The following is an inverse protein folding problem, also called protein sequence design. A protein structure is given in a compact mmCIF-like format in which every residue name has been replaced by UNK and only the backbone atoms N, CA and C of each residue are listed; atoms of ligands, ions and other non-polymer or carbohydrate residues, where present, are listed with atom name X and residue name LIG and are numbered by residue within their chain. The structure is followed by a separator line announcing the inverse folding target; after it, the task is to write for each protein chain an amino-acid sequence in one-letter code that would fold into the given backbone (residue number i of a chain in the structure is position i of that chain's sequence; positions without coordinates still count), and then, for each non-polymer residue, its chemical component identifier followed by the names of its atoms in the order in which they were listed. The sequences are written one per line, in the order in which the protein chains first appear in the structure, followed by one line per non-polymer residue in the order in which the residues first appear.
data_IF_048988483044
#
_entry.id   IF_048988483044
#
_cell.length_a   1.000
_cell.length_b   1.000
_cell.length_c   1.000
_cell.angle_alpha   90.00
_cell.angle_beta   90.00
_cell.angle_gamma   90.00
#
_symmetry.space_group_name_H-M   'P 1'
#
loop_
_entity.id
_entity.type
_entity.pdbx_description
1 polymer ?
#
# COMPACT_ATOMS: atom_id res chain seq x y z
N UNK A 1 -14.28 -1.45 -15.84
CA UNK A 1 -15.05 -0.44 -14.93
C UNK A 1 -14.02 0.42 -14.05
N UNK A 2 -13.43 1.76 -14.23
CA UNK A 2 -12.57 2.69 -13.35
C UNK A 2 -12.92 2.84 -12.17
N UNK A 3 -12.60 2.46 -10.85
CA UNK A 3 -13.29 2.54 -9.71
C UNK A 3 -12.87 4.01 -8.94
N UNK A 4 -13.81 4.68 -8.21
CA UNK A 4 -13.18 5.35 -7.48
C UNK A 4 -12.76 5.72 -6.07
N UNK A 5 -11.78 6.02 -5.76
CA UNK A 5 -10.95 6.17 -4.57
C UNK A 5 -12.17 5.82 -3.37
N UNK A 6 -12.70 6.19 -3.26
CA UNK A 6 -14.37 5.94 -2.02
C UNK A 6 -14.82 4.46 -2.10
N UNK A 7 -14.81 3.40 -3.26
CA UNK A 7 -14.94 2.18 -3.55
C UNK A 7 -13.78 1.78 -3.48
N UNK A 8 -12.31 1.86 -3.96
CA UNK A 8 -11.52 1.27 -3.34
C UNK A 8 -11.11 1.51 -1.88
N UNK A 9 -11.73 2.37 -1.04
CA UNK A 9 -11.19 2.29 0.00
C UNK A 9 -12.20 1.29 1.08
N UNK A 10 -13.48 1.07 0.91
CA UNK A 10 -14.16 0.43 1.10
C UNK A 10 -13.96 -1.51 0.84
N UNK A 11 -13.75 -1.39 -0.62
CA UNK A 11 -13.26 -2.66 -1.12
C UNK A 11 -11.75 -3.12 -0.11
N UNK A 12 -11.06 -2.52 -0.05
CA UNK A 12 -9.84 -2.63 0.84
C UNK A 12 -9.86 -2.51 2.23
N UNK A 13 -11.02 -1.98 2.83
CA UNK A 13 -11.57 -1.89 4.26
C UNK A 13 -11.87 -3.36 4.29
N UNK A 14 -13.04 -4.13 3.43
CA UNK A 14 -13.70 -5.18 3.55
C UNK A 14 -12.66 -6.27 3.36
N UNK A 15 -11.67 -6.27 2.97
CA UNK A 15 -10.09 -6.96 2.90
C UNK A 15 -9.62 -6.79 4.27
N UNK A 16 -9.30 -5.96 4.95
CA UNK A 16 -8.16 -6.05 5.32
C UNK A 16 -9.04 -4.87 6.73
N UNK A 17 -9.65 -5.29 7.90
CA UNK A 17 -9.91 -4.39 8.87
C UNK A 17 -9.32 -3.22 9.79
N UNK A 18 -9.69 -2.06 9.97
CA UNK A 18 -8.90 -1.31 10.50
C UNK A 18 -7.61 -0.83 9.98
N UNK A 19 -7.54 -0.97 8.47
CA UNK A 19 -6.57 -0.19 7.41
C UNK A 19 -6.96 1.55 7.46
N UNK A 20 -5.86 2.15 7.62
CA UNK A 20 -5.68 3.55 7.37
C UNK A 20 -5.09 4.00 6.31
N UNK A 21 -5.38 4.78 5.29
CA UNK A 21 -4.85 5.23 4.31
C UNK A 21 -3.59 6.51 4.64
N UNK A 22 -3.22 6.92 3.80
CA UNK A 22 -1.98 7.91 4.11
C UNK A 22 -3.42 9.13 3.21
N UNK A 23 -2.41 10.28 3.47
CA UNK A 23 -3.26 11.64 2.90
C UNK A 23 -3.28 11.17 1.25
N UNK A 24 -2.19 10.97 0.99
CA UNK A 24 -2.10 10.61 -0.91
C UNK A 24 -3.10 9.78 -1.64
N UNK A 25 -3.25 8.64 -0.54
CA UNK A 25 -3.75 7.94 -1.31
C UNK A 25 -5.25 8.17 -2.29
N UNK A 26 -5.77 8.87 -2.04
CA UNK A 26 -6.93 9.00 -3.03
C UNK A 26 -6.57 9.66 -4.42
N UNK A 27 -5.72 10.97 -4.50
CA UNK A 27 -5.13 11.13 -5.27
C UNK A 27 -4.20 10.50 -6.65
N UNK A 28 -3.86 9.99 -5.70
CA UNK A 28 -3.01 8.66 -6.55
C UNK A 28 -3.39 7.43 -7.24
N UNK A 29 -4.51 7.40 -6.38
CA UNK A 29 -5.73 6.09 -7.04
C UNK A 29 -6.17 6.75 -7.92
N UNK A 30 -6.92 7.76 -8.03
CA UNK A 30 -7.62 8.00 -9.06
C UNK A 30 -6.62 8.79 -10.53
N UNK A 31 -5.29 8.75 -10.19
CA UNK A 31 -4.28 8.75 -11.44
C UNK A 31 -4.01 7.47 -11.73
N UNK A 32 -4.75 6.33 -11.12
CA UNK A 32 -4.43 4.95 -11.67
C UNK A 32 -4.93 4.50 -12.99
N UNK A 33 -4.30 3.68 -13.94
CA UNK A 33 -4.82 3.01 -15.02
C UNK A 33 -5.98 1.89 -14.29
N UNK A 34 -7.02 1.48 -15.22
CA UNK A 34 -8.02 0.39 -14.31
C UNK A 34 -7.28 -0.52 -13.96
N UNK A 35 -5.88 -0.89 -15.19
CA UNK A 35 -5.27 -2.23 -14.89
C UNK A 35 -4.88 -1.93 -13.53
N UNK A 36 -3.92 -1.06 -13.11
CA UNK A 36 -2.95 -0.63 -11.87
C UNK A 36 -4.08 -1.12 -10.99
N UNK A 37 -5.15 -0.20 -10.96
CA UNK A 37 -6.04 -0.32 -9.79
C UNK A 37 -6.57 -2.17 -9.16
N UNK A 38 -6.90 -2.74 -10.37
CA UNK A 38 -7.08 -3.85 -10.27
C UNK A 38 -5.61 -4.98 -9.83
N UNK A 39 -4.89 -4.53 -9.96
CA UNK A 39 -3.39 -5.06 -9.50
C UNK A 39 -3.28 -4.73 -8.37
N UNK A 40 -3.49 -3.72 -8.02
CA UNK A 40 -4.09 -2.89 -6.32
C UNK A 40 -4.26 -3.90 -5.54
N UNK A 41 -5.31 -4.00 -5.59
CA UNK A 41 -6.49 -4.29 -4.78
C UNK A 41 -6.10 -5.96 -5.06
N UNK A 42 -6.01 -6.95 -5.93
CA UNK A 42 -5.19 -8.47 -5.93
C UNK A 42 -3.91 -8.08 -5.21
N UNK A 43 -3.25 -7.21 -4.93
CA UNK A 43 -1.73 -7.38 -4.47
C UNK A 43 -2.13 -7.33 -2.44
N UNK A 44 -3.31 -6.14 -2.21
CA UNK A 44 -3.88 -5.92 -1.05
C UNK A 44 -3.92 -7.57 0.01
N UNK A 45 -4.97 -8.29 -1.43
CA UNK A 45 -5.86 -9.76 -0.91
C UNK A 45 -4.04 -10.61 -0.58
N UNK A 46 -3.60 -10.86 -1.30
CA UNK A 46 -2.24 -11.39 -1.28
C UNK A 46 -1.58 -11.54 0.15
N UNK A 47 -1.33 -10.20 0.52
CA UNK A 47 -0.46 -9.52 1.55
C UNK A 47 -1.53 -10.04 2.78
N UNK A 48 -2.85 -10.38 2.40
CA UNK A 48 -3.43 -10.60 3.36
C UNK A 48 -3.16 -12.20 3.70
N UNK A 49 -3.35 -13.09 2.91
CA UNK A 49 -2.94 -14.69 2.65
C UNK A 49 -1.91 -14.42 3.08
N UNK A 50 -0.44 -13.57 3.43
CA UNK A 50 0.41 -13.71 3.22
C UNK A 50 1.07 -14.84 2.28
N UNK A 51 0.76 -14.11 0.57
CA UNK A 51 1.39 -14.82 -0.02
C UNK A 51 2.34 -13.83 -0.78
N UNK A 52 2.48 -12.62 -0.41
CA UNK A 52 3.73 -11.75 -0.61
C UNK A 52 4.68 -11.93 1.14
N UNK A 53 5.79 -11.92 0.67
CA UNK A 53 7.04 -11.66 1.65
C UNK A 53 7.19 -10.73 1.83
N UNK A 54 6.57 -10.31 3.48
CA UNK A 54 6.80 -8.91 4.35
C UNK A 54 8.29 -8.69 4.38
N UNK A 55 8.84 -7.19 4.91
CA UNK A 55 9.92 -7.01 5.17
C UNK A 55 10.00 -6.68 6.37
N UNK A 56 10.87 -7.06 7.01
CA UNK A 56 11.13 -6.92 8.49
C UNK A 56 11.56 -5.70 9.07
N UNK A 57 10.97 -4.33 9.89
CA UNK A 57 11.17 -3.39 10.29
C UNK A 57 12.93 -3.60 11.09
N UNK A 58 13.79 -2.76 10.96
CA UNK A 58 15.60 -2.97 12.03
C UNK A 58 15.28 -2.15 12.69
N UNK A 59 13.98 -0.89 12.67
CA UNK A 59 13.52 -0.21 13.98
C UNK A 59 12.75 -0.72 14.87
N UNK A 60 11.74 -1.45 14.52
CA UNK A 60 10.43 -2.01 14.82
C UNK A 60 10.39 -3.18 14.69
N UNK A 61 10.53 -3.69 16.11
CA UNK A 61 10.01 -5.66 15.58
C UNK A 61 8.73 -5.62 15.65
N UNK A 62 7.98 -5.11 15.71
CA UNK A 62 6.52 -4.71 15.66
C UNK A 62 5.57 -4.65 14.23
N UNK A 63 6.78 -4.00 13.42
CA UNK A 63 6.36 -3.65 12.25
C UNK A 63 7.23 -4.43 11.20
N UNK A 64 6.23 -5.00 10.55
CA UNK A 64 6.35 -5.46 8.73
C UNK A 64 5.63 -4.71 7.81
N UNK A 65 6.09 -4.90 6.77
CA UNK A 65 5.65 -4.22 5.53
C UNK A 65 5.95 -5.31 4.51
N UNK A 66 4.98 -4.87 3.30
CA UNK A 66 5.03 -5.22 2.14
C UNK A 66 4.98 -4.06 1.06
N UNK A 67 6.16 -3.96 0.27
CA UNK A 67 6.64 -3.18 -0.63
C UNK A 67 6.22 -3.80 -2.51
N UNK A 68 5.40 -3.01 -3.23
CA UNK A 68 5.15 -3.40 -4.69
C UNK A 68 5.58 -1.92 -5.39
N UNK A 69 6.02 -2.23 -6.68
CA UNK A 69 5.92 -1.63 -7.46
C UNK A 69 5.10 -1.65 -8.45
N UNK A 70 4.43 -0.30 -9.32
CA UNK A 70 3.70 -1.21 -10.30
C UNK A 70 3.96 -0.01 -11.38
N UNK A 71 4.74 -0.33 -12.50
CA UNK A 71 5.16 -0.12 -13.63
C UNK A 71 6.37 0.95 -13.23
N UNK A 72 6.90 1.84 -14.08
CA UNK A 72 8.06 2.76 -13.26
C UNK A 72 7.93 3.70 -12.48
N UNK A 73 6.36 4.49 -12.37
CA UNK A 73 6.08 5.27 -11.47
C UNK A 73 5.50 5.16 -10.23
N UNK A 74 4.21 4.08 -9.96
CA UNK A 74 4.04 3.74 -8.73
C UNK A 74 4.33 2.85 -7.95
N UNK A 75 4.69 3.65 -6.52
CA UNK A 75 5.38 2.75 -5.33
C UNK A 75 4.42 2.82 -4.63
N UNK A 76 4.25 1.39 -3.50
CA UNK A 76 3.34 1.02 -2.52
C UNK A 76 3.96 0.58 -1.04
N UNK A 77 3.59 0.93 -0.38
CA UNK A 77 4.27 0.20 1.14
C UNK A 77 2.48 -0.13 1.52
N UNK A 78 2.44 -1.46 2.14
CA UNK A 78 1.42 -1.89 3.01
C UNK A 78 2.33 -1.96 4.36
N UNK A 79 1.93 -1.29 5.25
CA UNK A 79 2.70 -1.78 7.08
C UNK A 79 1.58 -2.28 7.58
N UNK A 80 1.97 -3.24 8.43
CA UNK A 80 1.27 -3.84 9.28
C UNK A 80 2.02 -3.64 10.70
N UNK A 81 1.21 -3.48 12.18
CA UNK A 81 1.23 -2.99 12.97
C UNK A 81 0.55 -3.72 13.98
N UNK A 82 0.45 -3.62 15.43
CA UNK A 82 -0.27 -4.59 16.32
C UNK A 82 -1.54 -3.63 16.12
N UNK A 83 -1.44 -2.74 15.58
CA UNK A 83 -3.23 -1.74 15.92
C UNK A 83 -3.84 -1.55 14.69
N UNK A 84 -3.14 -2.29 13.80
CA UNK A 84 -3.66 -2.40 12.15
C UNK A 84 -2.32 -2.06 11.06
N UNK A 85 -3.21 -2.10 9.75
CA UNK A 85 -2.49 -1.79 8.72
C UNK A 85 -2.42 -0.29 8.18
N UNK A 86 -1.39 0.30 7.23
CA UNK A 86 -1.47 1.02 6.96
C UNK A 86 -0.90 1.45 5.41
N UNK A 87 -1.73 2.03 4.38
CA UNK A 87 -1.64 1.89 2.98
C UNK A 87 -1.10 3.15 2.40
N UNK A 88 -0.02 3.45 1.49
CA UNK A 88 0.78 4.46 1.73
C UNK A 88 0.75 4.42 -0.34
N UNK A 89 0.34 4.94 -0.97
CA UNK A 89 0.85 5.23 -2.47
C UNK A 89 1.56 6.29 -2.93
N UNK A 90 2.78 6.14 -3.64
CA UNK A 90 3.62 7.02 -4.25
C UNK A 90 3.42 6.98 -5.70
N UNK A 91 3.19 8.10 -6.27
CA UNK A 91 2.90 8.10 -7.89
C UNK A 91 3.95 8.96 -8.39
N UNK A 92 5.13 8.40 -9.10
CA UNK A 92 6.00 9.93 -9.69
C UNK A 92 6.47 10.10 -8.65
N UNK A 93 6.68 9.55 -7.18
CA UNK A 93 7.81 10.18 -5.91
C UNK A 93 8.76 9.48 -5.19
N UNK A 94 9.79 8.83 -6.54
CA UNK A 94 10.92 8.10 -6.22
C UNK A 94 11.59 7.88 -4.83
N UNK A 95 11.68 9.67 -4.70
CA UNK A 95 12.48 10.37 -3.22
C UNK A 95 11.94 9.85 -2.09
N UNK A 96 10.18 10.13 -1.83
CA UNK A 96 9.42 9.99 -1.18
C UNK A 96 9.44 8.65 -0.42
N UNK A 97 9.33 7.48 -1.51
CA UNK A 97 9.10 5.93 -1.03
C UNK A 97 10.41 5.68 -0.51
N UNK A 98 12.10 6.04 -1.02
CA UNK A 98 13.07 6.02 -0.66
C UNK A 98 13.01 6.41 1.03
N UNK A 99 12.62 7.45 1.10
CA UNK A 99 12.95 7.90 2.62
C UNK A 99 11.63 7.35 3.23
N UNK A 100 10.42 7.19 2.99
CA UNK A 100 9.50 6.80 4.00
C UNK A 100 9.84 5.06 4.11
N UNK A 101 10.30 4.50 3.80
CA UNK A 101 11.16 3.08 3.31
C UNK A 101 12.36 2.81 4.70
N UNK A 102 13.18 4.08 4.47
CA UNK A 102 14.44 4.24 5.49
C UNK A 102 13.71 4.70 7.01
N UNK A 103 12.95 5.64 6.84
CA UNK A 103 12.01 5.73 8.12
C UNK A 103 11.48 4.89 8.64
N UNK A 104 10.70 4.19 8.00
CA UNK A 104 10.26 3.07 8.64
C UNK A 104 11.22 1.67 9.03
N UNK A 105 12.93 1.85 8.86
CA UNK A 105 13.40 0.56 8.73
C UNK A 105 14.06 -0.41 8.15
N UNK A 106 13.34 0.02 6.84
CA UNK A 106 13.01 -0.83 5.91
C UNK A 106 14.48 -1.10 5.00
#
# INVERSE_FOLDING_TARGET
MRLQHEEAREIIRGILNDIKFEGHFDKCFDNLKESQQKELIEWVKKCKDHNVSPIQSKKDRNLIGFVKKFGSNLRTILTKQKDGYFLVLFLDKHKYYEFEMLKLGF
#
